data_IF_652725185316
#
_entry.id   IF_652725185316
#
_cell.length_a   1.000
_cell.length_b   1.000
_cell.length_c   1.000
_cell.angle_alpha   90.00
_cell.angle_beta   90.00
_cell.angle_gamma   90.00
#
_symmetry.space_group_name_H-M   'P 1'
#
loop_
_entity.id
_entity.type
_entity.pdbx_description
1 polymer ?
#
# COMPACT_ATOMS: atom_id res chain seq x y z
N UNK A 1 7.27 11.32 -9.08
CA UNK A 1 7.48 10.56 -7.70
C UNK A 1 6.49 9.35 -8.02
N UNK A 2 6.71 8.56 -7.47
CA UNK A 2 6.02 7.01 -7.66
C UNK A 2 5.14 6.67 -6.57
N UNK A 3 3.55 5.43 -6.68
CA UNK A 3 3.31 4.94 -5.64
C UNK A 3 3.32 3.30 -5.79
N UNK A 4 3.54 2.60 -4.72
CA UNK A 4 3.20 1.13 -5.40
C UNK A 4 1.30 0.89 -5.83
N UNK A 5 1.23 0.01 -6.92
CA UNK A 5 0.79 -0.24 -7.72
C UNK A 5 -0.65 -0.86 -6.95
N UNK A 6 -0.03 -2.21 -6.26
CA UNK A 6 -0.65 -3.06 -5.31
C UNK A 6 -0.76 -2.06 -3.82
N UNK A 7 0.02 -1.89 -3.07
CA UNK A 7 -0.95 -1.41 -2.26
C UNK A 7 -2.11 0.09 -2.48
N UNK A 8 -2.15 0.52 -3.91
CA UNK A 8 -3.28 1.45 -4.29
C UNK A 8 -4.18 0.66 -4.50
N UNK A 9 -3.99 -0.35 -5.26
CA UNK A 9 -6.00 -1.68 -5.53
C UNK A 9 -6.20 -2.03 -3.94
N UNK A 10 -5.15 -2.31 -3.12
CA UNK A 10 -5.71 -3.09 -1.58
C UNK A 10 -6.40 -1.75 -0.80
N UNK A 11 -6.03 -0.39 -0.65
CA UNK A 11 -6.30 0.11 -0.05
C UNK A 11 -7.90 0.67 -0.96
N UNK A 12 -8.18 0.65 -1.96
CA UNK A 12 -9.21 0.77 -2.45
C UNK A 12 -10.18 -0.22 -2.29
N UNK A 13 -9.65 -1.55 -1.94
CA UNK A 13 -10.53 -2.55 -1.74
C UNK A 13 -10.82 -2.31 -0.30
N UNK A 14 -10.20 -1.71 0.39
CA UNK A 14 -10.56 -1.16 2.36
C UNK A 14 -11.34 -0.71 1.88
N UNK A 15 -11.41 0.74 1.39
CA UNK A 15 -12.23 2.06 1.49
C UNK A 15 -13.71 1.15 0.87
N UNK A 16 -13.56 0.68 -0.21
CA UNK A 16 -15.15 -0.41 -0.28
C UNK A 16 -15.57 -1.37 0.80
N UNK A 17 -14.80 -2.02 1.43
CA UNK A 17 -15.55 -2.41 2.38
C UNK A 17 -15.60 -2.12 3.54
N UNK A 18 -15.41 -0.99 3.65
CA UNK A 18 -15.89 -0.18 5.17
C UNK A 18 -16.80 0.16 4.65
N UNK A 19 -17.25 0.98 3.12
CA UNK A 19 -18.26 1.12 3.12
C UNK A 19 -19.62 0.37 3.10
N UNK A 20 -19.10 -0.46 2.96
CA UNK A 20 -20.47 -1.55 2.47
C UNK A 20 -20.78 -2.33 4.10
N UNK A 21 -19.24 -2.04 4.94
CA UNK A 21 -19.48 -2.24 6.43
C UNK A 21 -20.25 -1.25 7.03
N UNK A 22 -20.54 0.37 6.86
CA UNK A 22 -21.39 1.32 7.20
C UNK A 22 -20.15 2.02 8.02
N UNK A 23 -18.26 1.58 7.73
CA UNK A 23 -17.58 2.76 8.72
C UNK A 23 -17.55 4.29 7.58
N UNK A 24 -17.15 5.27 8.13
CA UNK A 24 -16.98 6.31 7.67
C UNK A 24 -15.89 6.63 7.04
N UNK A 25 -16.13 6.95 5.71
CA UNK A 25 -14.98 6.98 4.43
C UNK A 25 -14.76 8.35 4.00
N UNK A 26 -13.56 8.57 3.74
CA UNK A 26 -13.29 10.07 3.28
C UNK A 26 -13.70 10.40 1.34
N UNK A 27 -14.04 11.36 1.90
CA UNK A 27 -14.67 12.02 -0.04
C UNK A 27 -13.27 11.56 -1.03
N UNK A 28 -12.26 12.06 -0.33
CA UNK A 28 -10.80 11.99 -1.18
C UNK A 28 -9.82 11.14 -0.02
N UNK A 29 -8.73 10.71 -1.14
CA UNK A 29 -7.79 10.31 -0.15
C UNK A 29 -6.47 10.20 -1.20
N UNK A 30 -5.31 10.77 -0.75
CA UNK A 30 -3.87 11.01 -1.95
C UNK A 30 -3.05 9.94 -1.40
N UNK A 31 -1.95 8.93 -2.14
CA UNK A 31 -1.55 8.43 -1.92
C UNK A 31 -0.32 8.77 -1.78
N UNK A 32 0.30 8.83 -0.49
CA UNK A 32 1.59 9.23 -0.13
C UNK A 32 2.96 8.78 -1.44
N UNK A 33 3.24 9.41 -2.19
CA UNK A 33 4.26 9.50 -3.13
C UNK A 33 5.39 9.27 -2.96
N UNK A 34 6.85 8.33 -3.07
CA UNK A 34 8.36 8.46 -3.30
C UNK A 34 8.94 8.44 -4.32
N UNK A 35 9.69 9.74 -3.86
CA UNK A 35 10.56 9.54 -5.11
C UNK A 35 11.71 8.56 -5.22
N UNK A 36 12.53 8.35 -6.37
CA UNK A 36 12.70 6.84 -6.95
C UNK A 36 13.98 7.47 -7.70
N UNK A 37 15.26 7.81 -7.07
CA UNK A 37 16.43 8.14 -8.39
C UNK A 37 16.62 7.33 -8.77
N UNK A 38 17.49 7.61 -9.93
CA UNK A 38 18.32 6.81 -10.77
C UNK A 38 18.98 6.20 -10.08
N UNK A 39 19.66 7.25 -9.56
CA UNK A 39 20.95 6.89 -8.79
C UNK A 39 21.26 5.53 -7.86
N UNK A 40 19.91 5.90 -6.51
CA UNK A 40 19.62 4.93 -5.69
C UNK A 40 19.32 3.75 -6.45
N UNK A 41 18.56 3.39 -7.92
CA UNK A 41 18.79 1.95 -8.57
C UNK A 41 19.93 1.81 -8.71
N UNK A 42 20.87 2.25 -9.54
CA UNK A 42 21.88 1.93 -10.25
C UNK A 42 23.04 1.59 -9.03
N UNK A 43 23.01 1.97 -7.89
CA UNK A 43 23.85 1.51 -6.38
C UNK A 43 23.21 0.47 -5.74
N UNK A 44 22.42 0.14 -6.30
CA UNK A 44 22.13 -1.84 -6.21
C UNK A 44 23.08 -2.69 -6.64
N UNK A 45 23.32 -4.09 -5.94
CA UNK A 45 24.53 -4.99 -6.09
C UNK A 45 23.59 -5.84 -7.32
N UNK A 46 22.68 -5.86 -7.13
CA UNK A 46 21.43 -6.73 -8.29
C UNK A 46 20.49 -6.08 -8.80
N UNK A 47 19.03 -6.80 -9.55
CA UNK A 47 18.63 -6.66 -10.24
C UNK A 47 16.98 -6.15 -9.54
N UNK A 48 16.54 -4.88 -9.62
CA UNK A 48 16.02 -4.35 -8.93
C UNK A 48 14.33 -4.58 -9.62
N UNK A 49 13.27 -4.27 -8.89
CA UNK A 49 11.84 -4.82 -9.26
C UNK A 49 10.73 -4.00 -8.12
N UNK A 50 9.64 -3.73 -8.76
CA UNK A 50 8.77 -3.02 -8.16
C UNK A 50 8.68 -3.03 -6.10
N UNK A 51 8.31 -4.87 -6.76
CA UNK A 51 8.15 -5.12 -5.21
C UNK A 51 9.31 -5.08 -4.32
N UNK A 52 11.12 -5.24 -4.89
CA UNK A 52 12.31 -4.67 -4.35
C UNK A 52 12.57 -3.65 -3.39
N UNK A 53 11.87 -2.58 -4.11
CA UNK A 53 11.97 -1.32 -3.61
C UNK A 53 11.89 -0.63 -2.31
N UNK A 54 10.70 -1.74 -1.66
CA UNK A 54 10.80 -1.68 -0.28
C UNK A 54 11.44 -1.88 0.77
N UNK A 55 12.63 -2.51 0.32
CA UNK A 55 13.86 -3.36 0.86
C UNK A 55 14.60 -1.65 1.21
N UNK A 56 14.77 -0.83 -0.23
CA UNK A 56 15.92 0.48 -0.60
C UNK A 56 15.06 1.77 -0.04
N UNK A 57 13.37 2.23 -0.08
CA UNK A 57 12.63 2.88 0.28
C UNK A 57 11.98 2.86 1.31
N UNK A 58 12.00 3.25 2.41
CA UNK A 58 11.29 3.19 3.74
C UNK A 58 10.02 3.55 3.24
N UNK A 59 8.44 2.80 3.72
CA UNK A 59 7.69 3.05 3.87
C UNK A 59 6.84 2.51 2.56
N UNK A 60 7.73 2.43 1.45
CA UNK A 60 7.94 2.18 0.35
C UNK A 60 6.22 0.75 0.17
N UNK A 61 5.56 0.86 -0.37
CA UNK A 61 4.39 -0.17 -0.61
C UNK A 61 3.93 -0.54 1.05
N UNK A 62 4.03 0.40 1.96
CA UNK A 62 3.05 0.12 2.93
C UNK A 62 2.00 1.31 3.49
N UNK A 63 1.04 0.47 4.02
CA UNK A 63 0.11 1.42 4.71
C UNK A 63 -0.61 0.87 5.79
N UNK A 64 -1.38 1.52 6.56
CA UNK A 64 -2.10 0.80 7.79
C UNK A 64 -3.62 1.93 7.50
N UNK A 65 -3.72 2.62 6.73
CA UNK A 65 -4.87 3.10 6.85
C UNK A 65 -5.75 2.35 6.01
N UNK A 66 -7.08 3.11 6.60
CA UNK A 66 -8.10 2.33 6.62
C UNK A 66 -8.23 0.43 6.70
N UNK A 67 -7.40 -0.31 7.53
CA UNK A 67 -7.02 -1.26 8.47
C UNK A 67 -8.57 -1.19 9.16
N UNK A 68 -9.37 -1.89 9.27
CA UNK A 68 -10.27 -2.15 10.29
C UNK A 68 -9.83 -3.37 10.90
N UNK A 69 -9.89 -3.25 12.74
CA UNK A 69 -9.73 -4.47 13.48
C UNK A 69 -10.65 -5.88 12.88
N UNK A 70 -11.68 -5.52 12.70
CA UNK A 70 -12.62 -6.75 11.72
C UNK A 70 -11.97 -7.65 10.42
N UNK A 71 -10.97 -7.11 9.71
CA UNK A 71 -10.46 -7.50 8.44
C UNK A 71 -9.49 -8.71 9.15
N UNK A 72 -8.60 -8.62 9.82
CA UNK A 72 -8.24 -9.61 10.83
C UNK A 72 -9.08 -10.83 10.82
N UNK A 73 -10.01 -10.80 11.68
CA UNK A 73 -11.23 -11.39 11.72
C UNK A 73 -12.23 -12.12 10.87
N UNK A 74 -11.95 -11.55 9.72
CA UNK A 74 -12.46 -12.23 8.70
C UNK A 74 -11.91 -13.31 7.63
N UNK A 75 -9.93 -12.67 7.74
CA UNK A 75 -8.89 -13.31 6.84
C UNK A 75 -9.19 -14.56 8.12
N UNK A 76 -8.89 -14.84 9.37
CA UNK A 76 -9.38 -15.65 10.15
C UNK A 76 -10.28 -16.96 9.54
N UNK A 77 -10.99 -16.45 9.23
CA UNK A 77 -12.52 -17.30 8.87
C UNK A 77 -12.40 -17.84 7.54
N UNK A 78 -12.03 -17.03 6.78
CA UNK A 78 -11.68 -17.29 5.29
C UNK A 78 -10.23 -18.08 4.61
N UNK A 79 -9.33 -18.13 5.86
CA UNK A 79 -8.05 -19.03 5.66
C UNK A 79 -8.83 -20.51 5.44
#
# INVERSE_FOLDING_TARGET
MAVDRSLSAATNVRLIANKIAGEPTPATYDFKAAAIPQALLAAQPGAVNVASLGKIIPGWGQTEDFIAPWFATLEAKNK
#
